data_IF_205721045152
#
_entry.id   IF_205721045152
#
_cell.length_a   1.000
_cell.length_b   1.000
_cell.length_c   1.000
_cell.angle_alpha   90.00
_cell.angle_beta   90.00
_cell.angle_gamma   90.00
#
_symmetry.space_group_name_H-M   'P 1'
#
loop_
_entity.id
_entity.type
_entity.pdbx_description
1 polymer ?
#
# COMPACT_ATOMS: atom_id res chain seq x y z
N UNK A 1 -14.47 -16.57 9.85
CA UNK A 1 -13.00 -16.92 9.89
C UNK A 1 -12.02 -15.51 9.30
N UNK A 2 -10.42 -16.02 9.58
CA UNK A 2 -9.53 -15.17 9.20
C UNK A 2 -9.23 -14.73 7.36
N UNK A 3 -9.75 -15.62 6.37
CA UNK A 3 -9.95 -15.82 5.23
C UNK A 3 -10.33 -15.00 4.42
N UNK A 4 -11.68 -14.42 4.88
CA UNK A 4 -12.84 -13.21 4.29
C UNK A 4 -12.22 -11.90 4.77
N UNK A 5 -11.53 -11.45 6.13
CA UNK A 5 -11.01 -10.62 6.49
C UNK A 5 -9.63 -10.84 5.71
N UNK A 6 -8.81 -11.40 5.45
CA UNK A 6 -7.65 -11.48 4.77
C UNK A 6 -7.52 -11.02 3.33
N UNK A 7 -8.64 -11.44 2.57
CA UNK A 7 -9.09 -10.63 1.56
C UNK A 7 -9.15 -9.65 1.33
N UNK A 8 -10.39 -9.34 1.99
CA UNK A 8 -10.74 -7.71 2.43
C UNK A 8 -9.30 -6.42 2.51
N UNK A 9 -8.69 -6.86 3.48
CA UNK A 9 -7.53 -6.45 3.81
C UNK A 9 -6.44 -6.52 2.62
N UNK A 10 -6.11 -7.43 1.48
CA UNK A 10 -5.17 -7.46 0.52
C UNK A 10 -6.06 -6.37 -0.76
N UNK A 11 -7.02 -6.94 -1.04
CA UNK A 11 -7.68 -5.56 -1.86
C UNK A 11 -8.13 -4.32 -1.32
N UNK A 12 -8.23 -4.21 -0.24
CA UNK A 12 -7.74 -2.26 0.52
C UNK A 12 -6.14 -1.94 0.16
N UNK A 13 -5.32 -3.25 0.74
CA UNK A 13 -4.09 -2.49 0.59
C UNK A 13 -4.07 -2.66 -0.84
N UNK A 14 -4.13 -3.14 -2.03
CA UNK A 14 -3.81 -3.15 -3.29
C UNK A 14 -4.20 -2.11 -3.53
N UNK A 15 -5.38 -1.45 -3.78
CA UNK A 15 -5.92 -0.39 -4.37
C UNK A 15 -5.36 0.90 -3.81
N UNK A 16 -4.81 0.85 -2.55
CA UNK A 16 -3.63 2.09 -1.84
C UNK A 16 -2.49 1.83 -2.36
N UNK A 17 -1.66 0.64 -3.15
CA UNK A 17 -0.48 1.06 -3.59
C UNK A 17 -0.72 0.99 -5.16
N UNK A 18 -1.99 1.01 -5.59
CA UNK A 18 -2.06 1.34 -6.58
C UNK A 18 -1.90 3.08 -7.06
N UNK A 19 -3.02 3.52 -6.28
CA UNK A 19 -2.84 5.01 -6.13
C UNK A 19 -1.67 5.61 -5.77
N UNK A 20 -0.98 4.94 -5.04
CA UNK A 20 0.53 5.54 -4.52
C UNK A 20 1.39 5.22 -5.57
N UNK A 21 1.25 3.94 -6.79
CA UNK A 21 2.02 4.35 -7.76
C UNK A 21 1.68 5.08 -9.00
N UNK A 22 0.44 5.44 -9.01
CA UNK A 22 -0.19 6.31 -9.78
C UNK A 22 0.47 7.79 -9.68
N UNK A 23 0.59 7.73 -8.53
CA UNK A 23 0.83 9.14 -7.68
C UNK A 23 2.52 9.48 -7.84
N UNK A 24 3.19 8.40 -7.75
CA UNK A 24 4.51 8.08 -8.13
C UNK A 24 4.80 8.56 -9.78
N UNK A 25 4.21 7.90 -10.49
CA UNK A 25 4.11 8.50 -12.03
C UNK A 25 4.19 9.40 -12.84
N UNK A 26 3.36 10.23 -11.70
CA UNK A 26 3.18 11.88 -11.77
C UNK A 26 4.03 12.49 -10.83
N UNK A 27 4.64 11.96 -10.38
CA UNK A 27 5.67 12.36 -9.54
C UNK A 27 5.12 13.71 -8.41
N UNK A 28 4.28 13.36 -8.32
CA UNK A 28 3.34 13.67 -7.13
C UNK A 28 3.82 12.89 -5.34
N UNK A 29 4.98 13.21 -5.26
CA UNK A 29 5.64 12.81 -4.05
C UNK A 29 4.92 12.83 -2.45
N UNK A 30 4.60 13.89 -2.60
CA UNK A 30 3.73 14.09 -1.01
C UNK A 30 2.51 13.31 -0.90
N UNK A 31 1.36 13.06 -2.07
CA UNK A 31 0.34 12.43 -2.30
C UNK A 31 1.02 10.62 -1.69
N UNK A 32 1.81 10.33 -2.61
CA UNK A 32 2.31 9.03 -2.36
C UNK A 32 3.01 8.64 -0.85
N UNK A 33 3.71 9.24 -0.54
CA UNK A 33 4.13 9.42 0.85
C UNK A 33 3.32 9.33 2.00
N UNK A 34 1.93 10.43 2.05
CA UNK A 34 0.62 10.00 2.81
C UNK A 34 0.02 8.92 2.55
N UNK A 35 0.05 8.20 1.50
CA UNK A 35 -0.45 6.98 1.03
C UNK A 35 0.28 5.74 1.67
N UNK A 36 1.46 6.10 1.88
CA UNK A 36 2.49 4.98 2.80
C UNK A 36 2.35 5.47 4.35
N UNK A 37 2.36 6.67 4.90
CA UNK A 37 1.92 6.69 6.16
C UNK A 37 0.36 6.08 6.32
N UNK A 38 -0.51 6.71 6.16
CA UNK A 38 -1.86 5.74 6.01
C UNK A 38 -1.43 4.19 6.19
N UNK A 39 -0.87 3.50 5.13
CA UNK A 39 -0.47 1.76 5.22
C UNK A 39 0.07 1.89 6.87
N UNK A 40 0.92 2.60 6.74
CA UNK A 40 2.03 2.16 8.19
C UNK A 40 1.02 2.53 9.40
N UNK A 41 0.57 3.47 9.50
CA UNK A 41 -0.50 3.80 10.85
C UNK A 41 -1.56 2.43 10.87
N UNK A 42 -1.75 1.74 9.83
CA UNK A 42 -2.54 0.74 9.87
C UNK A 42 -2.26 -0.66 10.36
N UNK A 43 -0.55 -0.42 10.22
CA UNK A 43 0.34 -2.00 10.58
C UNK A 43 0.74 -2.24 9.07
N UNK A 44 0.54 -1.49 7.74
CA UNK A 44 1.21 -2.39 6.65
C UNK A 44 2.18 -1.61 6.79
N UNK A 45 3.50 -2.75 6.36
CA UNK A 45 4.93 -2.10 5.97
C UNK A 45 4.88 -2.49 4.29
N UNK A 46 5.04 -1.19 4.00
CA UNK A 46 5.40 -1.76 2.22
C UNK A 46 6.80 -1.29 1.59
N UNK A 47 7.14 -2.59 1.20
CA UNK A 47 8.31 -2.88 0.75
C UNK A 47 8.66 -2.37 -0.94
N UNK A 48 9.62 -1.56 -0.90
CA UNK A 48 9.65 -1.45 -2.51
C UNK A 48 10.82 -2.61 -3.04
N UNK A 49 10.34 -2.79 -4.48
CA UNK A 49 10.67 -3.68 -5.21
C UNK A 49 11.34 -2.92 -6.55
N UNK A 50 12.00 -3.98 -7.40
CA UNK A 50 12.81 -3.45 -8.26
C UNK A 50 11.55 -3.12 -9.57
N UNK A 51 10.45 -3.47 -9.44
CA UNK A 51 9.23 -3.56 -10.17
C UNK A 51 7.95 -3.57 -9.75
N UNK A 52 7.60 -3.89 -8.69
CA UNK A 52 6.36 -3.39 -7.74
C UNK A 52 6.70 -3.59 -6.11
N UNK A 53 5.46 -3.21 -5.63
CA UNK A 53 5.69 -2.86 -4.21
C UNK A 53 5.52 -4.14 -3.28
N UNK A 54 5.86 -5.02 -2.43
CA UNK A 54 5.37 -6.02 -1.78
C UNK A 54 4.78 -5.09 -0.46
N UNK A 55 4.08 -5.81 0.66
CA UNK A 55 3.77 -5.59 1.73
C UNK A 55 3.48 -6.36 3.14
N UNK A 56 3.59 -6.06 3.96
CA UNK A 56 3.78 -7.18 5.18
C UNK A 56 2.99 -6.78 6.22
N UNK A 57 2.34 -6.93 7.28
CA UNK A 57 1.83 -6.60 8.41
C UNK A 57 3.07 -6.63 9.24
N UNK A 58 2.90 -5.46 10.11
CA UNK A 58 4.02 -5.01 11.33
C UNK A 58 3.96 -6.18 12.39
#
# INVERSE_FOLDING_TARGET
>A
TGGAATAALDRLVSALLDERAAARAVKDWARADALRERLAAAGVVVEDGASTARWHLA
#
